data_IF_884435458839
#
_entry.id   IF_884435458839
#
_cell.length_a   1.000
_cell.length_b   1.000
_cell.length_c   1.000
_cell.angle_alpha   90.00
_cell.angle_beta   90.00
_cell.angle_gamma   90.00
#
_symmetry.space_group_name_H-M   'P 1'
#
loop_
_entity.id
_entity.type
_entity.pdbx_description
1 polymer ?
#
# COMPACT_ATOMS: atom_id res chain seq x y z
N UNK A 1 10.38 -23.44 -6.52
CA UNK A 1 10.90 -22.87 -7.66
C UNK A 1 11.15 -21.25 -7.78
N UNK A 2 12.30 -20.44 -8.02
CA UNK A 2 12.68 -19.57 -8.45
C UNK A 2 11.76 -18.88 -9.33
N UNK A 3 10.68 -17.50 -9.65
CA UNK A 3 10.04 -16.89 -9.90
C UNK A 3 10.77 -16.65 -11.46
N UNK A 4 10.70 -16.62 -12.82
CA UNK A 4 11.68 -16.49 -13.63
C UNK A 4 12.02 -15.05 -13.77
N UNK A 5 13.21 -14.35 -13.76
CA UNK A 5 13.77 -13.02 -13.91
C UNK A 5 13.11 -12.19 -15.23
N UNK A 6 12.66 -11.46 -15.39
CA UNK A 6 11.90 -10.98 -15.99
C UNK A 6 12.57 -9.96 -16.64
N UNK A 7 13.09 -9.57 -17.38
CA UNK A 7 13.65 -8.44 -18.70
C UNK A 7 13.04 -6.91 -17.61
N UNK A 8 12.14 -6.80 -17.12
CA UNK A 8 11.74 -5.38 -16.72
C UNK A 8 12.48 -5.70 -15.22
N UNK A 9 12.13 -6.63 -14.66
CA UNK A 9 12.73 -6.91 -13.25
C UNK A 9 13.98 -6.44 -13.61
N UNK A 10 14.95 -6.94 -14.58
CA UNK A 10 16.57 -6.69 -14.28
C UNK A 10 16.84 -5.35 -14.56
N UNK A 11 15.51 -4.37 -15.88
CA UNK A 11 15.74 -2.92 -15.79
C UNK A 11 15.32 -2.14 -14.61
N UNK A 12 14.22 -2.39 -13.37
CA UNK A 12 14.38 -1.89 -12.27
C UNK A 12 15.66 -2.10 -11.35
N UNK A 13 16.16 -3.19 -11.40
CA UNK A 13 17.22 -3.22 -10.78
C UNK A 13 18.66 -2.51 -11.36
N UNK A 14 18.71 -2.38 -12.37
CA UNK A 14 19.59 -1.74 -12.78
C UNK A 14 19.26 0.54 -12.57
N UNK A 15 18.27 0.39 -12.74
CA UNK A 15 17.83 1.72 -12.35
C UNK A 15 17.87 2.02 -11.27
N UNK A 16 17.55 0.84 -9.70
CA UNK A 16 17.94 1.40 -8.44
C UNK A 16 19.42 1.27 -8.00
N UNK A 17 20.10 0.71 -9.08
CA UNK A 17 21.83 0.89 -8.46
C UNK A 17 22.45 1.88 -8.65
N UNK A 18 21.94 2.97 -9.69
CA UNK A 18 21.81 4.00 -10.50
C UNK A 18 21.37 4.66 -9.75
N UNK A 19 19.86 4.73 -9.10
CA UNK A 19 19.46 5.80 -8.40
C UNK A 19 18.79 5.67 -7.03
N UNK A 20 19.65 6.53 -5.81
CA UNK A 20 18.93 6.47 -4.79
C UNK A 20 17.07 7.09 -4.67
N UNK A 21 16.56 7.70 -5.24
CA UNK A 21 15.22 8.23 -5.39
C UNK A 21 14.27 6.73 -5.63
N UNK A 22 14.87 6.43 -6.51
CA UNK A 22 14.08 4.69 -7.13
C UNK A 22 14.59 3.89 -5.89
N UNK A 23 15.55 3.88 -5.12
CA UNK A 23 15.43 3.13 -4.23
C UNK A 23 14.60 2.86 -3.34
N UNK A 24 14.36 4.37 -2.94
CA UNK A 24 13.45 4.69 -2.11
C UNK A 24 11.76 5.29 -2.00
N UNK A 25 11.86 5.13 -3.55
CA UNK A 25 10.16 4.48 -3.68
C UNK A 25 10.02 3.60 -3.89
N UNK A 26 11.19 2.12 -3.87
CA UNK A 26 11.01 1.08 -4.22
C UNK A 26 10.57 0.52 -2.39
N UNK A 27 11.39 0.52 -2.13
CA UNK A 27 11.70 0.42 -0.47
C UNK A 27 9.62 0.96 0.12
N UNK A 28 9.08 2.34 0.24
CA UNK A 28 8.19 2.73 0.39
C UNK A 28 6.79 1.77 -0.77
N UNK A 29 7.18 1.40 -1.69
CA UNK A 29 6.25 0.53 -2.85
C UNK A 29 5.98 -0.94 -2.07
N UNK A 30 7.34 -1.47 -1.82
CA UNK A 30 7.43 -2.71 -1.01
C UNK A 30 6.50 -2.87 0.36
N UNK A 31 6.50 -1.91 0.89
CA UNK A 31 6.10 -1.56 2.81
C UNK A 31 4.32 -1.24 2.38
N UNK A 32 4.10 -0.57 1.72
CA UNK A 32 3.17 -0.21 1.10
C UNK A 32 2.23 -1.52 0.74
N UNK A 33 2.35 -2.16 -0.20
CA UNK A 33 1.86 -3.35 -0.61
C UNK A 33 1.94 -4.40 0.62
N UNK A 34 2.56 -4.64 1.46
CA UNK A 34 2.58 -5.23 2.90
C UNK A 34 0.75 -4.88 3.36
N UNK A 35 1.16 -3.32 3.33
CA UNK A 35 0.10 -2.54 4.18
C UNK A 35 -1.22 -3.06 3.18
N UNK A 36 -0.87 -2.96 2.23
CA UNK A 36 -2.35 -3.17 1.48
C UNK A 36 -2.71 -4.48 1.30
N UNK A 37 -2.09 -5.49 1.46
CA UNK A 37 -2.16 -6.72 1.96
C UNK A 37 -3.30 -6.58 3.42
N UNK A 38 -2.50 -5.95 4.13
CA UNK A 38 -3.79 -6.35 5.07
C UNK A 38 -4.45 -5.63 5.64
N UNK A 39 -4.68 -4.57 5.19
CA UNK A 39 -6.50 -3.44 4.55
C UNK A 39 -7.25 -4.53 4.21
N UNK A 40 -6.76 -5.42 2.79
CA UNK A 40 -7.92 -6.03 2.28
C UNK A 40 -8.33 -7.16 2.91
N UNK A 41 -7.05 -8.39 3.88
CA UNK A 41 -7.35 -9.19 4.90
C UNK A 41 -8.47 -8.70 5.85
N UNK A 42 -8.17 -7.26 6.38
CA UNK A 42 -9.10 -7.11 7.98
C UNK A 42 -10.51 -7.00 7.12
N UNK A 43 -10.72 -6.33 5.83
CA UNK A 43 -11.82 -5.84 4.86
C UNK A 43 -12.74 -6.99 4.65
N UNK A 44 -11.85 -8.39 4.56
CA UNK A 44 -12.60 -9.47 4.08
C UNK A 44 -13.16 -10.29 5.33
N UNK A 45 -12.46 -10.22 6.55
CA UNK A 45 -12.68 -10.73 7.67
C UNK A 45 -13.84 -9.78 8.41
N UNK A 46 -14.09 -8.63 7.85
CA UNK A 46 -15.28 -7.90 8.24
C UNK A 46 -15.73 -8.66 8.13
N UNK A 47 -16.00 -8.43 6.42
CA UNK A 47 -17.64 -9.03 5.53
C UNK A 47 -18.13 -10.77 5.72
N UNK A 48 -16.42 -11.71 6.31
CA UNK A 48 -17.37 -13.01 6.81
C UNK A 48 -17.70 -13.17 7.56
N UNK A 49 -17.50 -12.21 8.91
CA UNK A 49 -18.54 -11.80 10.23
C UNK A 49 -20.12 -10.95 9.84
N UNK A 50 -20.12 -10.36 9.03
CA UNK A 50 -20.97 -9.80 8.49
C UNK A 50 -22.35 -10.77 8.10
N UNK A 51 -23.43 -10.91 8.68
CA UNK A 51 -24.65 -11.88 8.10
C UNK A 51 -25.93 -10.83 7.65
N UNK A 52 -25.93 -10.46 6.77
CA UNK A 52 -26.86 -9.56 6.33
C UNK A 52 -28.43 -10.93 5.57
N UNK A 53 -29.45 -10.34 6.14
CA UNK A 53 -30.56 -10.88 4.73
C UNK A 53 -30.52 -10.04 3.63
N UNK A 54 -31.25 -11.01 2.88
CA UNK A 54 -31.78 -9.68 1.67
C UNK A 54 -32.57 -8.72 1.54
N UNK A 55 -33.69 -8.43 3.12
CA UNK A 55 -34.00 -7.53 3.23
C UNK A 55 -33.62 -5.92 3.80
N UNK A 56 -32.52 -6.89 4.80
CA UNK A 56 -31.13 -5.46 5.30
C UNK A 56 -30.66 -5.08 4.11
N UNK A 57 -30.21 -6.31 3.06
CA UNK A 57 -29.24 -5.55 1.82
C UNK A 57 -30.08 -4.28 1.00
N UNK A 58 -31.13 -5.23 0.61
CA UNK A 58 -32.04 -3.80 0.16
C UNK A 58 -32.06 -2.47 0.93
N UNK A 59 -32.39 -2.60 2.30
CA UNK A 59 -32.37 -1.59 3.31
C UNK A 59 -31.04 -0.53 2.93
N UNK A 60 -30.35 -0.95 2.73
CA UNK A 60 -29.20 -0.60 3.07
C UNK A 60 -28.45 -0.03 1.74
N UNK A 61 -28.79 -0.66 0.11
CA UNK A 61 -28.68 -0.49 -0.68
C UNK A 61 -29.44 0.97 -1.05
N UNK A 62 -31.02 0.74 -0.81
CA UNK A 62 -31.68 2.09 -0.89
C UNK A 62 -31.06 3.00 -0.20
N UNK A 63 -30.79 2.75 0.96
CA UNK A 63 -30.31 4.31 2.01
C UNK A 63 -28.76 4.59 1.47
N UNK A 64 -27.95 4.06 0.71
CA UNK A 64 -26.42 4.56 0.16
C UNK A 64 -27.02 4.98 -0.85
N UNK A 65 -27.95 4.58 -2.00
CA UNK A 65 -28.47 5.44 -3.50
C UNK A 65 -28.86 6.99 -3.17
N UNK A 66 -29.75 7.33 -1.95
CA UNK A 66 -30.66 8.12 -1.29
C UNK A 66 -29.69 8.96 -1.08
N UNK A 67 -28.63 8.47 -0.04
CA UNK A 67 -27.22 9.40 0.40
C UNK A 67 -26.20 9.86 -0.57
N UNK A 68 -26.31 8.90 -1.75
CA UNK A 68 -24.87 9.23 -2.77
C UNK A 68 -25.38 9.28 -4.29
N UNK A 69 -26.31 9.05 -4.52
CA UNK A 69 -26.95 9.53 -5.96
C UNK A 69 -26.68 8.21 -6.73
N UNK A 70 -25.75 6.73 -5.86
CA UNK A 70 -25.10 6.11 -6.51
C UNK A 70 -26.12 4.76 -6.78
N UNK A 71 -26.52 4.20 -7.95
CA UNK A 71 -27.22 2.81 -7.86
C UNK A 71 -26.18 1.86 -7.27
N UNK A 72 -26.89 0.99 -6.10
CA UNK A 72 -26.21 0.14 -5.34
C UNK A 72 -27.50 -1.18 -5.79
N UNK A 73 -26.98 -2.56 -5.92
CA UNK A 73 -27.69 -3.55 -5.89
C UNK A 73 -27.55 -4.27 -4.32
N UNK A 74 -28.99 -4.66 -3.77
CA UNK A 74 -29.23 -5.62 -2.70
C UNK A 74 -27.71 -6.64 -2.81
N UNK A 75 -27.67 -7.32 -3.91
CA UNK A 75 -26.52 -8.58 -4.19
C UNK A 75 -25.15 -8.42 -4.28
N UNK A 76 -24.88 -7.01 -4.63
CA UNK A 76 -23.26 -6.22 -4.30
C UNK A 76 -22.54 -6.47 -2.54
N UNK A 77 -23.90 -6.43 -1.29
CA UNK A 77 -23.71 -6.65 0.18
C UNK A 77 -24.33 -7.53 0.15
N UNK A 78 -24.19 -8.75 -0.32
CA UNK A 78 -24.50 -10.66 -0.12
C UNK A 78 -23.29 -11.01 -0.90
N UNK A 79 -22.58 -11.09 0.41
CA UNK A 79 -20.96 -11.76 -0.20
C UNK A 79 -21.36 -13.59 -0.55
N UNK A 80 -20.77 -13.95 -1.32
CA UNK A 80 -20.08 -15.21 -1.41
C UNK A 80 -18.82 -15.49 -0.27
N UNK A 81 -19.42 -16.02 0.67
CA UNK A 81 -18.48 -16.75 1.74
C UNK A 81 -17.45 -17.54 1.47
N UNK A 82 -17.62 -18.45 0.84
CA UNK A 82 -16.30 -19.43 0.49
C UNK A 82 -15.49 -18.77 -0.64
N UNK A 83 -16.07 -17.85 -1.77
CA UNK A 83 -15.51 -17.21 -2.55
C UNK A 83 -14.31 -16.40 -1.99
N UNK A 84 -14.87 -15.70 -0.30
CA UNK A 84 -14.02 -14.58 0.26
C UNK A 84 -13.29 -15.19 1.10
N UNK A 85 -13.62 -16.67 1.62
CA UNK A 85 -12.27 -17.53 2.81
C UNK A 85 -11.20 -17.84 1.51
N UNK A 86 -11.56 -18.34 0.23
CA UNK A 86 -10.50 -18.76 -0.89
C UNK A 86 -9.51 -17.50 -0.95
N UNK A 87 -10.17 -16.11 -0.95
CA UNK A 87 -9.62 -14.80 -1.23
C UNK A 87 -8.67 -14.30 0.00
N UNK A 88 -8.86 -14.60 1.01
CA UNK A 88 -8.69 -15.10 2.23
C UNK A 88 -7.48 -15.87 2.82
N UNK A 89 -6.95 -17.11 1.94
CA UNK A 89 -6.16 -17.73 1.97
C UNK A 89 -5.06 -17.45 1.32
N UNK A 90 -5.10 -17.00 -0.05
CA UNK A 90 -4.05 -16.35 -0.92
C UNK A 90 -3.76 -15.14 -0.49
N UNK A 91 -4.46 -13.71 0.41
CA UNK A 91 -4.26 -12.58 1.14
C UNK A 91 -3.22 -13.38 2.18
N UNK A 92 -3.29 -13.97 2.71
CA UNK A 92 -2.51 -14.62 4.02
C UNK A 92 -1.42 -15.36 3.41
N UNK A 93 -1.17 -15.71 2.39
CA UNK A 93 0.19 -16.37 1.68
C UNK A 93 0.92 -15.16 1.02
N UNK A 94 0.24 -13.95 0.40
CA UNK A 94 0.90 -13.20 0.06
C UNK A 94 1.36 -12.30 1.16
N UNK A 95 1.00 -12.92 2.17
CA UNK A 95 1.35 -11.62 3.87
C UNK A 95 2.33 -12.19 4.15
N UNK A 96 2.27 -13.79 4.08
CA UNK A 96 3.45 -14.85 4.62
C UNK A 96 5.05 -14.71 3.40
N UNK A 97 4.66 -14.38 2.38
CA UNK A 97 5.76 -13.69 1.30
C UNK A 97 6.29 -13.18 1.71
N UNK A 98 5.78 -11.69 1.88
CA UNK A 98 5.81 -10.18 2.89
C UNK A 98 7.11 -10.14 3.30
N UNK A 99 6.54 -10.95 4.77
CA UNK A 99 7.02 -11.27 5.96
C UNK A 99 8.25 -12.22 5.60
N UNK A 100 8.23 -12.71 4.86
CA UNK A 100 9.69 -14.19 4.21
C UNK A 100 10.80 -13.25 3.65
N UNK A 101 10.71 -11.82 3.07
CA UNK A 101 11.38 -11.03 2.35
C UNK A 101 11.56 -9.87 2.91
N UNK A 102 10.90 -9.56 3.84
CA UNK A 102 11.78 -8.63 4.71
C UNK A 102 12.37 -8.96 5.79
N UNK A 103 13.54 -8.17 6.10
CA UNK A 103 14.48 -8.27 7.03
C UNK A 103 13.87 -8.11 8.59
N UNK A 104 14.43 -8.79 9.61
CA UNK A 104 13.30 -8.95 10.82
C UNK A 104 13.74 -7.81 11.51
N UNK A 105 14.49 -6.98 11.27
CA UNK A 105 15.42 -5.70 12.15
C UNK A 105 14.18 -4.47 11.68
N UNK A 106 13.81 -4.86 10.49
CA UNK A 106 13.25 -3.57 9.45
C UNK A 106 11.32 -3.98 9.95
N UNK A 107 11.45 -5.26 9.69
CA UNK A 107 9.68 -5.87 10.02
C UNK A 107 9.37 -5.10 10.93
N UNK A 108 9.63 -4.84 12.35
CA UNK A 108 9.19 -4.31 13.57
C UNK A 108 8.78 -2.48 13.46
N UNK A 109 9.65 -1.86 12.47
CA UNK A 109 9.89 -0.66 11.86
C UNK A 109 8.61 -0.62 11.05
N UNK A 110 8.17 -1.68 9.82
CA UNK A 110 7.45 -1.74 9.30
C UNK A 110 5.85 -1.89 9.70
N UNK A 111 5.88 -2.67 10.72
CA UNK A 111 4.24 -3.18 11.88
C UNK A 111 4.35 -1.52 12.79
N UNK A 112 5.24 -1.28 13.31
CA UNK A 112 4.91 0.46 13.73
C UNK A 112 4.64 1.26 12.56
N UNK A 113 4.77 1.37 11.37
CA UNK A 113 4.16 2.17 10.24
C UNK A 113 3.02 2.17 10.11
N UNK A 114 2.73 0.57 9.69
CA UNK A 114 1.12 0.02 9.18
C UNK A 114 0.17 0.67 10.43
N UNK A 115 0.69 0.93 11.61
CA UNK A 115 -0.45 0.94 12.89
C UNK A 115 -0.40 2.73 13.03
N UNK A 116 0.83 3.58 12.57
CA UNK A 116 1.13 5.02 12.34
C UNK A 116 -0.06 5.23 11.32
N UNK A 117 -0.15 4.70 9.97
CA UNK A 117 -1.00 4.65 8.94
C UNK A 117 -2.43 4.44 8.92
N UNK A 118 -2.21 3.22 9.94
CA UNK A 118 -4.32 3.30 10.15
C UNK A 118 -4.72 3.30 11.27
N UNK A 119 -3.64 3.52 12.39
CA UNK A 119 -4.84 4.69 13.25
C UNK A 119 -4.51 6.08 13.30
N UNK A 120 -3.41 6.77 13.14
CA UNK A 120 -2.93 8.04 13.22
C UNK A 120 -3.21 8.94 11.84
N UNK A 121 -2.97 8.38 10.60
CA UNK A 121 -3.39 8.92 9.19
C UNK A 121 -4.61 8.08 8.79
N UNK A 122 -5.41 7.41 9.58
CA UNK A 122 -6.75 6.91 8.74
C UNK A 122 -6.66 6.57 7.42
N UNK A 123 -5.27 5.92 7.05
CA UNK A 123 -5.29 5.33 5.60
C UNK A 123 -6.11 4.17 5.34
N UNK A 124 -7.14 3.99 5.01
CA UNK A 124 -8.24 2.86 4.43
C UNK A 124 -7.82 2.38 2.90
N UNK A 125 -7.03 2.83 2.06
CA UNK A 125 -6.67 2.14 0.46
C UNK A 125 -5.10 2.74 0.16
N UNK A 126 -4.49 2.16 -0.34
CA UNK A 126 -3.20 2.73 -0.78
C UNK A 126 -3.00 2.09 -2.31
N UNK A 127 -4.37 1.72 -3.23
CA UNK A 127 -4.09 1.26 -4.66
C UNK A 127 -3.63 2.42 -5.19
N UNK A 128 -3.90 3.32 -4.95
CA UNK A 128 -3.83 4.95 -6.13
C UNK A 128 -2.78 5.03 -6.14
N UNK A 129 -1.95 5.14 -4.85
CA UNK A 129 -0.47 5.43 -4.59
C UNK A 129 0.45 4.41 -5.00
N UNK A 130 0.11 2.90 -5.08
CA UNK A 130 0.55 2.22 -5.31
C UNK A 130 0.81 1.90 -6.88
N UNK A 131 -0.49 2.43 -7.63
CA UNK A 131 -0.01 2.46 -8.96
C UNK A 131 0.17 3.73 -9.51
N UNK A 132 0.22 4.50 -9.05
CA UNK A 132 1.15 5.80 -9.25
C UNK A 132 2.46 5.57 -9.07
N UNK A 133 3.44 4.60 -8.11
CA UNK A 133 4.63 3.99 -7.90
C UNK A 133 4.92 3.29 -9.01
N UNK A 134 4.45 2.57 -9.15
CA UNK A 134 4.37 1.52 -10.50
C UNK A 134 4.61 2.89 -11.64
N UNK A 135 4.07 3.34 -12.08
CA UNK A 135 4.02 4.40 -13.10
C UNK A 135 5.31 4.88 -13.17
N UNK A 136 5.65 5.48 -11.82
CA UNK A 136 7.10 5.97 -11.81
C UNK A 136 7.92 5.08 -12.19
N UNK A 137 7.48 3.57 -11.59
CA UNK A 137 8.98 2.61 -11.84
C UNK A 137 9.12 2.84 -13.68
N UNK A 138 7.73 2.31 -14.25
CA UNK A 138 8.06 2.69 -15.64
C UNK A 138 8.46 3.65 -16.81
N UNK A 139 8.95 4.35 -15.90
CA UNK A 139 8.92 6.18 -16.27
C UNK A 139 10.60 5.69 -15.88
N UNK A 140 11.10 5.30 -15.19
CA UNK A 140 12.60 5.22 -14.47
C UNK A 140 12.96 4.42 -15.65
N UNK A 141 12.75 3.32 -15.76
CA UNK A 141 13.13 1.86 -16.41
C UNK A 141 12.80 2.40 -17.76
N UNK A 142 12.42 3.88 -18.62
CA UNK A 142 12.25 4.11 -19.83
C UNK A 142 11.28 3.57 -20.56
N UNK A 143 10.15 3.16 -20.08
CA UNK A 143 8.58 2.30 -20.64
C UNK A 143 7.87 3.19 -20.37
N UNK A 144 8.16 3.84 -19.54
CA UNK A 144 7.07 5.46 -20.03
C UNK A 144 8.08 6.88 -20.12
N UNK A 145 7.53 7.64 -20.86
CA UNK A 145 7.02 9.16 -21.36
C UNK A 145 6.84 9.74 -19.75
N UNK A 146 7.02 11.33 -19.91
CA UNK A 146 6.56 11.84 -19.35
C UNK A 146 5.29 12.48 -19.63
N UNK A 147 4.37 12.54 -20.49
CA UNK A 147 3.27 12.21 -20.37
C UNK A 147 2.30 11.50 -20.07
N UNK A 148 2.75 10.61 -20.62
CA UNK A 148 2.25 8.48 -20.12
C UNK A 148 2.46 9.16 -18.27
N UNK A 149 3.66 9.31 -17.83
CA UNK A 149 3.47 9.24 -16.03
C UNK A 149 2.51 9.83 -15.04
N UNK A 150 2.36 11.40 -15.96
CA UNK A 150 1.10 12.34 -15.66
C UNK A 150 -0.02 11.66 -15.79
N UNK A 151 -0.16 11.24 -16.63
CA UNK A 151 -1.55 10.43 -16.66
C UNK A 151 -1.84 9.18 -15.88
N UNK A 152 -1.15 8.84 -15.10
CA UNK A 152 -1.12 7.63 -14.46
C UNK A 152 -1.50 8.01 -12.50
N UNK A 153 -0.47 9.44 -12.54
CA UNK A 153 -0.57 10.22 -11.74
C UNK A 153 -2.32 11.20 -11.42
N UNK A 154 -2.60 10.07 -10.44
CA UNK A 154 -4.21 10.70 -10.75
C UNK A 154 -4.34 10.75 -9.31
N UNK A 155 -5.45 11.95 -9.07
CA UNK A 155 -6.58 12.28 -7.76
C UNK A 155 -7.97 12.34 -7.71
N UNK A 156 -7.84 11.49 -7.64
CA UNK A 156 -9.34 10.72 -7.24
C UNK A 156 -9.87 11.80 -6.35
N UNK A 157 -10.75 12.71 -6.81
CA UNK A 157 -12.00 13.66 -6.08
C UNK A 157 -13.16 12.70 -5.85
N UNK A 158 -13.17 12.80 -4.46
CA UNK A 158 -13.91 11.20 -3.86
C UNK A 158 -15.52 12.32 -3.41
N UNK A 159 -15.68 13.78 -3.55
CA UNK A 159 -17.03 14.47 -3.77
C UNK A 159 -17.61 14.50 -5.15
N UNK A 160 -16.15 14.48 -6.22
CA UNK A 160 -17.12 14.79 -8.11
C UNK A 160 -16.56 13.58 -8.93
N UNK A 161 -16.20 12.54 -7.79
CA UNK A 161 -15.93 11.01 -8.36
C UNK A 161 -15.16 11.27 -10.10
N UNK A 162 -14.45 12.27 -10.05
CA UNK A 162 -13.46 13.03 -11.33
C UNK A 162 -11.84 12.27 -10.85
N UNK A 163 -11.45 11.19 -11.62
CA UNK A 163 -10.33 11.77 -12.31
C UNK A 163 -9.66 12.84 -12.73
N UNK A 164 -8.75 13.70 -11.55
CA UNK A 164 -7.88 15.04 -12.05
C UNK A 164 -6.42 14.60 -12.10
N UNK A 165 -5.72 14.88 -13.21
CA UNK A 165 -4.62 14.59 -13.10
C UNK A 165 -4.12 15.65 -12.39
N UNK A 166 -3.12 15.35 -11.49
CA UNK A 166 -2.24 15.69 -10.38
C UNK A 166 -1.37 16.27 -11.03
N UNK A 167 -0.55 17.75 -11.23
CA UNK A 167 0.71 17.63 -10.97
C UNK A 167 2.00 16.56 -10.20
N UNK A 168 2.57 16.13 -11.34
CA UNK A 168 3.82 15.69 -10.53
C UNK A 168 4.86 16.00 -9.14
N UNK A 169 4.53 17.54 -9.47
CA UNK A 169 5.03 18.27 -8.09
C UNK A 169 4.33 17.89 -6.62
N UNK A 170 2.77 17.50 -7.03
CA UNK A 170 2.35 17.12 -5.56
C UNK A 170 1.99 15.71 -5.11
N UNK A 171 2.22 15.02 -6.61
CA UNK A 171 2.61 13.36 -5.94
C UNK A 171 3.91 13.21 -5.36
N UNK A 172 5.00 13.63 -5.66
CA UNK A 172 6.30 14.16 -4.89
C UNK A 172 6.19 14.69 -3.54
N UNK A 173 5.38 15.58 -3.07
CA UNK A 173 5.13 15.82 -2.07
C UNK A 173 4.74 14.76 -1.55
N UNK A 174 3.35 14.09 -1.74
CA UNK A 174 2.90 12.86 -1.20
C UNK A 174 4.21 11.61 -1.04
N UNK A 175 4.88 11.29 -1.80
CA UNK A 175 5.72 10.61 -1.20
C UNK A 175 6.98 10.89 -0.26
N UNK A 176 6.84 11.95 -0.38
CA UNK A 176 7.94 12.44 0.40
C UNK A 176 7.58 12.43 2.13
N UNK A 177 6.14 13.10 2.24
CA UNK A 177 5.40 12.89 3.14
C UNK A 177 5.77 11.41 3.73
N UNK A 178 5.30 10.42 3.11
CA UNK A 178 5.26 9.45 3.56
C UNK A 178 6.44 8.76 3.78
N UNK A 179 7.37 8.86 3.16
CA UNK A 179 8.75 8.60 3.44
C UNK A 179 9.50 9.24 4.89
N UNK A 180 9.01 10.96 5.24
CA UNK A 180 9.63 10.98 6.41
C UNK A 180 8.40 10.86 7.48
N UNK A 181 7.67 10.14 7.19
CA UNK A 181 6.44 9.58 8.28
C UNK A 181 7.51 8.59 8.64
N UNK A 182 7.63 7.71 7.44
CA UNK A 182 8.22 6.64 7.88
C UNK A 182 9.82 6.43 8.61
N UNK A 183 10.11 7.11 8.43
CA UNK A 183 12.27 7.51 8.67
C UNK A 183 11.62 7.95 9.84
N UNK A 184 10.85 8.92 10.55
CA UNK A 184 10.34 9.84 12.06
C UNK A 184 10.13 8.25 12.84
N UNK A 185 9.44 7.40 12.59
CA UNK A 185 8.81 6.40 12.72
C UNK A 185 9.96 5.33 13.44
N UNK A 186 11.06 5.00 12.19
CA UNK A 186 12.55 4.53 12.41
C UNK A 186 12.90 5.20 13.55
N UNK A 187 13.36 6.34 13.13
CA UNK A 187 14.53 7.13 14.20
C UNK A 187 13.61 6.98 16.03
N UNK A 188 12.10 7.34 15.94
CA UNK A 188 11.35 6.66 17.27
C UNK A 188 11.69 5.70 18.07
N UNK A 189 11.82 4.29 16.81
CA UNK A 189 11.15 3.25 17.24
C UNK A 189 13.17 2.68 17.68
N UNK A 190 13.93 3.46 17.09
CA UNK A 190 15.28 2.85 17.43
C UNK A 190 15.47 3.74 18.75
N UNK A 191 15.16 4.78 18.73
CA UNK A 191 15.88 5.17 20.13
C UNK A 191 15.24 5.08 21.02
N UNK A 192 14.09 4.13 21.06
CA UNK A 192 13.55 3.42 22.15
C UNK A 192 14.62 1.79 22.43
N UNK A 193 14.64 1.20 21.02
CA UNK A 193 15.96 0.54 21.59
C UNK A 193 16.99 0.83 21.80
N UNK A 194 17.43 1.64 21.64
CA UNK A 194 18.57 2.02 22.42
C UNK A 194 18.77 2.30 23.34
N UNK A 195 17.27 3.26 24.21
CA UNK A 195 17.44 3.01 25.92
C UNK A 195 17.09 1.72 26.51
N UNK A 196 16.62 0.46 25.81
CA UNK A 196 16.52 -0.73 26.36
C UNK A 196 17.81 -1.31 26.59
N UNK A 197 18.68 -0.93 25.17
CA UNK A 197 20.07 -1.80 25.09
C UNK A 197 21.49 -1.04 24.18
N UNK A 198 21.92 -0.41 25.16
CA UNK A 198 22.88 1.13 24.98
C UNK A 198 24.44 0.51 24.57
N UNK A 199 24.48 -0.89 24.18
CA UNK A 199 25.21 -1.46 23.05
C UNK A 199 25.11 -0.96 21.75
N UNK A 200 24.12 -0.90 21.44
CA UNK A 200 23.53 -0.50 19.67
C UNK A 200 24.18 0.91 19.79
N UNK A 201 25.58 1.47 19.83
CA UNK A 201 25.84 2.28 19.64
C UNK A 201 26.24 2.43 18.63
N UNK A 202 25.77 2.75 17.42
CA UNK A 202 26.40 3.00 15.86
C UNK A 202 25.21 3.35 15.10
N UNK A 203 25.53 4.11 14.32
CA UNK A 203 24.41 4.57 13.40
C UNK A 203 23.27 3.52 12.82
N UNK A 204 21.86 4.04 12.44
CA UNK A 204 20.92 3.37 12.24
C UNK A 204 20.78 3.74 10.64
N UNK A 205 22.15 2.64 9.94
CA UNK A 205 22.04 2.73 8.55
C UNK A 205 20.54 2.04 7.73
N UNK A 206 19.39 2.29 7.08
CA UNK A 206 18.67 1.98 6.56
C UNK A 206 19.50 1.07 5.29
N UNK A 207 19.75 0.11 5.67
CA UNK A 207 20.49 -0.65 4.35
C UNK A 207 19.59 -1.65 3.55
N UNK A 208 19.11 -0.59 2.74
CA UNK A 208 18.31 -1.36 1.46
C UNK A 208 19.29 -2.20 0.86
N UNK A 209 19.74 -3.46 0.85
CA UNK A 209 20.12 -4.73 0.12
C UNK A 209 19.37 -5.24 -0.57
N UNK A 210 19.52 -4.88 -1.70
CA UNK A 210 18.67 -5.46 -3.16
C UNK A 210 19.67 -6.84 -3.37
#
# INVERSE_FOLDING_TARGET
MSEPITPQLIKLALCMSRSNLVRRVYLLFKILNGYDIKLQIRSIEGYLKTNLTYEQAETIAYSYERLTGISCKPEMLLFDKNALADKLIDLHMDYQKFLETTDSTILSFVEAYFRYLYYDLKVQNVTALLHSMHAFFKYATGDFDKQQLKQHIVKIDLREKKATPIDSMYYRHDFLLLEEAFFKICMKKYARMQKRDPSLKNSFTLNIEI
#
